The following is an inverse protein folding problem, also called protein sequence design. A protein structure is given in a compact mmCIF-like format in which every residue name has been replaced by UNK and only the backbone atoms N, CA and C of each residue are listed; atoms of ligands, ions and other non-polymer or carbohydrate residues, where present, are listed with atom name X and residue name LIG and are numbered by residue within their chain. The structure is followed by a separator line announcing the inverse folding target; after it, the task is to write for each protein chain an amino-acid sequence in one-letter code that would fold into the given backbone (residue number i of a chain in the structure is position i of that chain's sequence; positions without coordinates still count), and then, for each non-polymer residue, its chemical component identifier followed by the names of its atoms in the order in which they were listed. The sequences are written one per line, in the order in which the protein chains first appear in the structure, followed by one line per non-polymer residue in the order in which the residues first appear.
data_IF_571509458297
#
_entry.id   IF_571509458297
#
_cell.length_a   1.000
_cell.length_b   1.000
_cell.length_c   1.000
_cell.angle_alpha   90.00
_cell.angle_beta   90.00
_cell.angle_gamma   90.00
#
_symmetry.space_group_name_H-M   'P 1'
#
loop_
_entity.id
_entity.type
_entity.pdbx_description
1 polymer ?
#
# COMPACT_ATOMS: atom_id res chain seq x y z
N UNK A 1 55.98 -38.32 -31.70
CA UNK A 1 55.57 -38.27 -30.36
C UNK A 1 54.24 -37.67 -29.99
N UNK A 2 53.03 -37.91 -29.56
CA UNK A 2 51.84 -37.97 -29.35
C UNK A 2 51.49 -36.29 -28.92
N UNK A 3 50.87 -35.11 -29.31
CA UNK A 3 50.42 -34.44 -28.44
C UNK A 3 49.17 -34.84 -27.75
N UNK A 4 49.21 -34.30 -26.73
CA UNK A 4 47.55 -35.00 -25.37
C UNK A 4 46.74 -34.05 -25.71
N UNK A 5 45.59 -34.32 -26.07
CA UNK A 5 44.19 -33.40 -25.61
C UNK A 5 44.51 -32.96 -24.00
N UNK A 6 44.51 -32.07 -23.32
CA UNK A 6 43.79 -31.39 -22.01
C UNK A 6 42.43 -30.79 -22.31
N UNK A 7 41.49 -31.48 -22.17
CA UNK A 7 40.43 -30.41 -21.70
C UNK A 7 40.32 -30.23 -20.18
N UNK A 8 40.34 -28.81 -20.54
CA UNK A 8 40.36 -27.58 -19.18
C UNK A 8 38.48 -27.76 -18.89
N UNK A 9 37.77 -28.09 -17.66
CA UNK A 9 36.75 -27.18 -17.78
C UNK A 9 36.73 -25.86 -17.24
N UNK A 10 35.95 -25.17 -18.28
CA UNK A 10 35.52 -23.70 -17.53
C UNK A 10 34.91 -23.30 -16.84
N UNK A 11 35.25 -22.94 -15.06
CA UNK A 11 34.10 -22.92 -14.55
C UNK A 11 33.71 -21.40 -14.66
N UNK A 12 32.61 -21.15 -15.22
CA UNK A 12 32.44 -20.08 -15.35
C UNK A 12 31.81 -19.65 -14.14
N UNK A 13 32.82 -18.84 -13.07
CA UNK A 13 31.85 -18.59 -12.32
C UNK A 13 30.91 -17.30 -12.48
N UNK A 14 29.66 -17.06 -12.37
CA UNK A 14 28.57 -16.14 -12.12
C UNK A 14 28.94 -15.25 -10.99
N UNK A 15 29.18 -14.27 -11.56
CA UNK A 15 29.52 -12.92 -10.15
C UNK A 15 28.02 -12.75 -10.55
N UNK A 16 27.04 -13.42 -9.18
CA UNK A 16 25.79 -13.05 -8.87
C UNK A 16 25.95 -11.63 -8.29
N UNK A 17 26.00 -10.57 -9.15
CA UNK A 17 25.48 -9.47 -8.36
C UNK A 17 24.05 -9.10 -8.10
N UNK A 18 23.57 -9.81 -7.00
CA UNK A 18 22.62 -9.26 -6.06
C UNK A 18 22.92 -8.02 -6.14
N UNK A 19 22.49 -6.94 -6.66
CA UNK A 19 22.07 -5.25 -6.23
C UNK A 19 20.62 -5.51 -5.95
N UNK A 20 20.94 -6.51 -4.26
CA UNK A 20 19.51 -6.04 -4.09
C UNK A 20 19.68 -4.19 -3.27
N UNK A 21 18.75 -4.38 -4.58
CA UNK A 21 18.43 -2.50 -4.41
C UNK A 21 17.28 -3.12 -3.27
N UNK A 22 17.67 -2.28 -2.13
CA UNK A 22 16.77 -2.74 -1.12
C UNK A 22 15.53 -1.33 -1.37
N UNK A 23 14.25 -1.72 -1.60
CA UNK A 23 13.15 -0.84 -2.25
C UNK A 23 12.90 0.19 -0.85
N UNK A 24 13.44 1.22 -1.42
CA UNK A 24 13.81 2.50 -0.87
C UNK A 24 12.21 3.47 -0.13
N UNK A 25 10.99 1.86 0.51
CA UNK A 25 10.48 2.96 1.37
C UNK A 25 11.07 3.35 2.65
N UNK A 26 12.48 3.26 3.05
CA UNK A 26 12.96 3.83 4.33
C UNK A 26 12.91 5.47 3.87
N UNK A 27 12.50 5.95 2.30
CA UNK A 27 12.74 7.39 2.28
C UNK A 27 11.29 7.96 2.23
N UNK A 28 10.56 7.04 1.83
CA UNK A 28 9.19 7.44 2.52
C UNK A 28 8.77 8.14 3.62
N UNK A 29 9.74 7.90 4.83
CA UNK A 29 9.90 8.07 5.94
C UNK A 29 9.97 9.88 6.03
N UNK A 30 10.65 10.53 4.66
CA UNK A 30 11.01 11.64 4.87
C UNK A 30 9.35 12.53 3.98
N UNK A 31 8.16 11.65 3.33
CA UNK A 31 7.50 12.06 3.02
C UNK A 31 6.25 12.22 3.84
N UNK A 32 6.21 10.75 4.76
CA UNK A 32 5.25 11.09 5.74
C UNK A 32 5.53 12.02 7.03
N UNK A 33 6.83 11.94 7.14
CA UNK A 33 7.22 12.94 8.06
C UNK A 33 7.22 14.58 7.56
N UNK A 34 7.31 14.77 5.99
CA UNK A 34 6.76 16.45 5.72
C UNK A 34 5.13 16.30 5.10
N UNK A 35 4.54 15.28 5.32
CA UNK A 35 2.94 15.36 5.50
C UNK A 35 2.36 15.22 6.96
N UNK A 36 3.37 15.27 8.03
CA UNK A 36 2.97 14.88 9.55
C UNK A 36 3.19 16.15 10.49
N UNK A 37 4.09 17.35 9.74
CA UNK A 37 3.69 18.76 10.27
C UNK A 37 3.30 19.52 9.67
N UNK A 38 2.34 20.88 10.00
CA UNK A 38 1.23 20.05 11.35
C UNK A 38 -0.10 20.94 10.58
N UNK A 39 -0.57 19.52 10.67
CA UNK A 39 -2.53 19.37 10.51
C UNK A 39 -2.73 19.39 12.10
N UNK A 40 -2.00 20.51 12.91
CA UNK A 40 -2.68 21.07 14.55
C UNK A 40 -3.03 22.39 14.00
N UNK A 41 -4.51 22.24 14.04
CA UNK A 41 -5.69 23.26 14.53
C UNK A 41 -6.10 22.48 15.66
N UNK A 42 -5.83 23.65 16.87
CA UNK A 42 -6.60 23.47 18.12
C UNK A 42 -7.48 22.47 18.96
N UNK A 43 -6.94 21.86 19.78
CA UNK A 43 -6.72 22.30 21.12
C UNK A 43 -5.52 21.05 22.07
N UNK A 44 -5.19 21.97 22.50
CA UNK A 44 -4.56 21.25 24.02
C UNK A 44 -3.53 20.32 24.17
N UNK A 45 -2.02 21.01 24.28
CA UNK A 45 -1.20 20.07 25.31
C UNK A 45 -0.72 19.32 24.86
N UNK A 46 0.39 18.54 24.57
CA UNK A 46 1.27 17.29 25.26
C UNK A 46 2.86 17.59 23.63
N UNK A 47 3.59 18.16 24.19
CA UNK A 47 4.69 17.85 23.76
C UNK A 47 5.35 16.88 23.74
N UNK A 48 5.73 15.63 22.51
CA UNK A 48 5.58 14.48 22.42
C UNK A 48 6.19 14.03 21.44
N UNK A 49 7.19 13.71 21.05
CA UNK A 49 8.47 12.74 19.66
C UNK A 49 7.44 11.82 19.86
N UNK A 50 6.40 11.40 18.75
CA UNK A 50 6.11 9.83 19.12
C UNK A 50 6.40 8.80 18.52
N UNK A 51 7.35 8.45 18.90
CA UNK A 51 8.26 7.35 18.11
C UNK A 51 8.26 6.21 18.88
N UNK A 52 7.11 5.38 19.20
CA UNK A 52 7.98 4.37 19.86
C UNK A 52 5.99 3.60 20.75
N UNK A 53 5.15 4.89 21.21
CA UNK A 53 4.24 4.29 21.65
C UNK A 53 3.14 2.99 20.75
N UNK A 54 2.56 2.18 21.46
CA UNK A 54 1.87 1.12 21.10
C UNK A 54 0.74 1.63 20.95
N UNK A 55 -0.36 1.75 19.92
CA UNK A 55 -1.49 2.26 19.45
C UNK A 55 -2.58 1.58 20.44
N UNK A 56 -3.19 2.70 20.92
CA UNK A 56 -4.61 2.22 21.68
C UNK A 56 -5.84 0.97 21.07
N UNK A 57 -6.73 0.38 21.49
CA UNK A 57 -7.13 -0.25 20.85
C UNK A 57 -8.32 0.53 19.96
N UNK A 58 -8.97 1.88 20.67
CA UNK A 58 -9.73 3.16 20.06
C UNK A 58 -9.29 3.34 18.81
N UNK A 59 -8.04 3.56 18.44
CA UNK A 59 -6.72 3.62 17.69
C UNK A 59 -6.48 2.94 16.44
N UNK A 60 -6.78 2.07 17.19
CA UNK A 60 -6.61 0.74 16.23
C UNK A 60 -8.02 0.56 15.35
N UNK A 61 -8.81 0.82 16.49
CA UNK A 61 -10.46 -0.01 15.26
C UNK A 61 -10.62 1.90 14.71
N UNK A 62 -9.95 2.53 15.00
CA UNK A 62 -10.26 3.88 14.29
C UNK A 62 -9.74 4.28 12.84
N UNK A 63 -8.64 3.65 12.69
CA UNK A 63 -7.32 3.18 11.46
C UNK A 63 -8.35 2.14 11.00
N UNK A 64 -8.55 1.22 11.50
CA UNK A 64 -8.98 -0.05 10.66
C UNK A 64 -10.22 0.17 9.87
N UNK A 65 -11.01 1.14 10.49
CA UNK A 65 -12.25 1.63 9.78
C UNK A 65 -12.28 2.68 9.02
N UNK A 66 -10.95 3.54 9.00
CA UNK A 66 -10.73 4.58 7.77
C UNK A 66 -10.28 4.03 6.72
N UNK A 67 -9.22 3.09 6.87
CA UNK A 67 -8.51 2.14 5.93
C UNK A 67 -9.72 1.84 5.04
N UNK A 68 -10.43 0.99 5.51
CA UNK A 68 -11.64 0.55 4.93
C UNK A 68 -12.25 1.73 4.26
N UNK A 69 -12.88 2.63 4.73
CA UNK A 69 -13.58 3.49 4.26
C UNK A 69 -12.37 3.81 2.58
N UNK A 70 -11.71 4.44 3.25
CA UNK A 70 -10.49 4.75 2.14
C UNK A 70 -10.56 3.66 1.00
N UNK A 71 -10.22 2.67 0.87
CA UNK A 71 -10.35 1.26 0.00
C UNK A 71 -11.92 1.46 -0.56
N UNK A 72 -12.97 1.61 0.12
CA UNK A 72 -14.43 1.82 -0.52
C UNK A 72 -14.26 3.01 -1.63
N UNK A 73 -13.76 4.32 -1.26
CA UNK A 73 -13.19 5.56 -2.26
C UNK A 73 -12.43 5.05 -2.94
N UNK A 74 -11.72 4.49 -3.63
CA UNK A 74 -10.70 4.05 -4.62
C UNK A 74 -11.63 2.52 -5.52
N UNK A 75 -12.40 2.17 -4.90
CA UNK A 75 -12.67 0.90 -5.15
C UNK A 75 -14.08 1.50 -6.24
N UNK A 76 -15.16 2.25 -5.86
CA UNK A 76 -16.08 3.23 -6.21
C UNK A 76 -15.21 4.04 -7.20
N UNK A 77 -14.35 4.45 -7.27
CA UNK A 77 -13.01 4.80 -8.68
C UNK A 77 -12.86 4.20 -9.50
N UNK A 78 -12.25 3.25 -8.97
CA UNK A 78 -11.94 2.28 -10.06
C UNK A 78 -13.34 1.00 -10.98
N UNK A 79 -14.72 0.80 -9.87
CA UNK A 79 -15.48 0.46 -10.50
C UNK A 79 -15.87 1.34 -11.81
N UNK A 80 -16.10 2.25 -11.45
CA UNK A 80 -17.17 3.56 -12.21
C UNK A 80 -15.86 4.34 -13.82
N UNK A 81 -14.47 4.45 -13.06
CA UNK A 81 -13.69 5.14 -13.88
C UNK A 81 -14.03 5.55 -16.00
N UNK A 82 -14.09 4.17 -16.14
CA UNK A 82 -14.40 3.53 -17.94
C UNK A 82 -15.60 4.15 -17.97
N UNK A 83 -17.06 4.84 -17.65
CA UNK A 83 -17.90 5.43 -17.46
C UNK A 83 -18.12 6.85 -17.16
N UNK A 84 -16.90 7.20 -16.64
CA UNK A 84 -16.90 8.70 -16.46
C UNK A 84 -17.00 9.81 -17.68
N UNK A 85 -16.90 10.90 -17.80
CA UNK A 85 -16.40 12.05 -18.58
C UNK A 85 -15.21 12.43 -18.30
N UNK A 86 -14.67 12.88 -18.84
CA UNK A 86 -13.44 13.23 -18.76
C UNK A 86 -12.88 14.31 -17.62
N UNK A 87 -13.54 14.97 -17.14
CA UNK A 87 -13.42 15.84 -16.60
C UNK A 87 -14.19 15.48 -14.90
N UNK A 88 -14.83 14.76 -14.60
CA UNK A 88 -15.17 13.62 -14.04
C UNK A 88 -13.80 12.85 -13.63
N UNK A 89 -13.98 12.10 -14.69
CA UNK A 89 -12.41 11.23 -14.71
C UNK A 89 -11.45 12.07 -13.30
N UNK A 90 -10.83 12.80 -14.39
CA UNK A 90 -9.87 13.60 -13.28
C UNK A 90 -10.09 14.03 -12.01
N UNK A 91 -11.28 14.58 -11.68
CA UNK A 91 -11.63 14.87 -10.07
C UNK A 91 -12.00 13.79 -9.64
N UNK A 92 -12.03 12.65 -10.16
CA UNK A 92 -13.08 11.28 -8.96
C UNK A 92 -11.02 10.78 -8.93
N UNK A 93 -10.41 11.48 -9.80
CA UNK A 93 -8.97 10.27 -9.33
C UNK A 93 -8.37 11.24 -8.57
N UNK A 94 -8.38 12.23 -8.02
CA UNK A 94 -7.71 13.14 -7.46
C UNK A 94 -8.32 12.51 -6.02
N UNK A 95 -9.39 12.61 -6.04
CA UNK A 95 -10.12 12.14 -4.42
C UNK A 95 -10.07 10.58 -4.39
N UNK A 96 -9.70 9.91 -5.23
CA UNK A 96 -9.24 8.62 -5.06
C UNK A 96 -7.85 8.55 -4.97
N UNK A 97 -6.92 9.27 -5.04
CA UNK A 97 -5.50 9.54 -5.40
C UNK A 97 -5.28 9.78 -3.46
N UNK A 98 -6.07 10.87 -3.15
CA UNK A 98 -6.50 11.29 -2.07
C UNK A 98 -6.35 9.87 -0.96
N UNK A 99 -7.30 9.86 -1.02
CA UNK A 99 -7.61 8.56 -0.18
C UNK A 99 -6.69 7.51 0.00
N UNK A 100 -6.37 7.16 -1.77
CA UNK A 100 -4.97 5.61 -1.20
C UNK A 100 -4.11 6.53 -0.52
N UNK A 101 -3.74 7.83 -0.69
CA UNK A 101 -2.51 8.28 0.37
C UNK A 101 -2.77 7.81 1.66
N UNK A 102 -4.22 8.23 2.22
CA UNK A 102 -4.03 8.24 3.48
C UNK A 102 -4.61 6.83 3.96
N UNK A 103 -4.84 5.80 3.42
CA UNK A 103 -4.66 4.63 3.54
C UNK A 103 -3.38 4.21 4.18
N UNK A 104 -2.09 4.62 3.49
CA UNK A 104 -0.55 4.78 3.90
C UNK A 104 -0.44 5.10 5.75
N UNK A 105 -1.40 6.29 5.80
CA UNK A 105 -1.51 6.98 6.95
C UNK A 105 -2.05 5.86 8.37
N UNK A 106 -3.08 5.18 7.87
CA UNK A 106 -3.47 4.49 8.91
C UNK A 106 -3.06 3.17 8.43
N UNK A 107 -2.54 2.35 7.24
CA UNK A 107 -1.22 1.75 7.54
C UNK A 107 0.02 1.57 9.03
N UNK A 108 0.68 2.74 8.52
CA UNK A 108 1.42 3.56 9.65
C UNK A 108 1.01 3.08 11.19
N UNK A 109 -0.45 3.56 11.50
CA UNK A 109 -0.81 3.44 12.61
C UNK A 109 -0.70 1.61 13.18
N UNK A 110 -1.31 1.06 12.20
CA UNK A 110 -1.50 -0.38 12.77
C UNK A 110 0.31 -1.16 12.10
N UNK A 111 0.86 -0.37 11.78
CA UNK A 111 2.17 -1.30 11.48
C UNK A 111 3.28 -1.34 13.45
N UNK A 112 2.47 -0.21 13.61
CA UNK A 112 3.02 0.06 15.27
C UNK A 112 2.78 -0.57 16.00
N UNK A 113 1.06 -1.17 16.03
CA UNK A 113 0.90 -2.21 16.58
C UNK A 113 1.40 -4.13 16.48
N UNK A 114 1.04 -4.20 14.92
CA UNK A 114 2.04 -5.77 14.74
C UNK A 114 2.96 -5.77 13.88
N UNK A 115 3.71 -4.67 13.84
CA UNK A 115 5.23 -4.97 12.98
C UNK A 115 6.25 -4.62 14.22
N UNK A 116 6.01 -4.01 15.08
CA UNK A 116 6.93 -3.53 16.59
C UNK A 116 7.56 -4.59 17.29
N UNK A 117 8.83 -4.20 17.17
CA UNK A 117 9.51 -5.14 17.93
C UNK A 117 10.30 -6.33 17.47
N UNK A 118 10.72 -7.40 17.72
CA UNK A 118 11.58 -8.73 17.33
C UNK A 118 10.44 -9.28 16.47
N UNK A 119 11.35 -10.21 15.18
CA UNK A 119 10.34 -10.85 14.09
C UNK A 119 9.27 -11.71 14.83
N UNK A 120 9.71 -12.24 15.86
CA UNK A 120 8.87 -13.44 16.46
C UNK A 120 7.70 -12.63 17.23
N UNK A 121 8.01 -11.35 18.00
CA UNK A 121 6.89 -10.30 18.23
C UNK A 121 5.87 -9.69 17.34
N UNK A 122 5.70 -9.93 15.96
CA UNK A 122 5.67 -9.39 14.97
C UNK A 122 4.22 -10.07 14.83
N UNK A 123 3.21 -10.06 14.28
CA UNK A 123 1.89 -10.48 13.57
C UNK A 123 2.45 -10.77 12.19
N UNK A 124 2.52 -12.52 12.19
CA UNK A 124 3.33 -13.25 10.70
C UNK A 124 2.20 -12.81 9.47
N UNK A 125 0.93 -12.82 9.61
CA UNK A 125 0.19 -12.75 8.76
C UNK A 125 0.05 -11.06 8.16
N UNK A 126 0.14 -9.95 8.99
CA UNK A 126 0.38 -8.64 9.02
C UNK A 126 1.58 -8.76 8.41
N UNK A 127 3.04 -9.56 8.60
CA UNK A 127 4.31 -8.98 8.21
C UNK A 127 4.17 -9.51 6.27
N UNK A 128 3.47 -10.93 6.20
CA UNK A 128 3.43 -10.88 5.18
C UNK A 128 2.36 -10.36 4.09
N UNK A 129 1.47 -9.78 4.72
CA UNK A 129 0.71 -8.39 3.73
C UNK A 129 1.71 -7.30 3.78
N UNK A 130 2.12 -6.82 4.33
CA UNK A 130 3.50 -5.84 4.61
C UNK A 130 4.42 -5.85 3.24
N UNK A 131 5.31 -7.42 3.08
CA UNK A 131 5.91 -7.44 2.21
C UNK A 131 4.97 -7.36 0.63
N UNK A 132 3.83 -7.59 0.76
CA UNK A 132 2.87 -8.11 -0.53
C UNK A 132 2.96 -5.99 -0.53
N UNK A 133 2.33 -5.42 -0.21
CA UNK A 133 1.88 -4.07 0.14
C UNK A 133 3.48 -2.90 -0.55
N UNK A 134 4.10 -3.22 0.35
CA UNK A 134 5.82 -2.35 0.31
C UNK A 134 6.55 -2.61 -0.48
N UNK A 135 7.44 -4.29 -0.71
CA UNK A 135 8.48 -4.56 -0.58
C UNK A 135 8.16 -5.44 -2.23
N UNK A 136 7.18 -5.75 -2.62
CA UNK A 136 6.60 -6.08 -4.07
C UNK A 136 6.26 -4.91 -5.22
N UNK A 137 6.04 -3.77 -4.31
CA UNK A 137 5.78 -1.78 -5.05
C UNK A 137 4.01 -2.39 -5.44
N UNK A 138 3.31 -2.99 -5.25
CA UNK A 138 2.43 -2.99 -5.42
C UNK A 138 1.40 -2.29 -5.18
N UNK A 139 1.50 -1.55 -3.76
CA UNK A 139 1.22 -0.27 -3.68
C UNK A 139 0.93 0.62 -4.18
N UNK A 140 2.51 0.74 -4.66
CA UNK A 140 3.21 2.15 -5.35
C UNK A 140 2.44 1.94 -6.53
N UNK A 141 2.26 0.96 -7.57
CA UNK A 141 1.47 0.87 -8.58
C UNK A 141 0.18 1.92 -8.69
N UNK A 142 -0.67 0.99 -7.87
CA UNK A 142 -2.01 1.95 -7.64
C UNK A 142 -1.45 3.48 -7.53
N UNK A 143 -0.81 4.03 -6.86
CA UNK A 143 -0.64 5.19 -6.52
C UNK A 143 0.18 5.84 -7.76
N UNK A 144 0.83 5.25 -8.43
CA UNK A 144 1.22 5.91 -9.75
C UNK A 144 0.07 5.90 -10.92
N UNK A 145 -0.79 4.94 -10.65
CA UNK A 145 -2.27 4.63 -11.96
C UNK A 145 -3.01 5.77 -11.22
N UNK A 146 -3.19 5.90 -9.88
CA UNK A 146 -4.31 7.31 -9.55
C UNK A 146 -3.63 8.57 -9.69
N UNK A 147 -2.39 8.85 -9.70
CA UNK A 147 -1.63 9.94 -9.67
C UNK A 147 -1.21 10.43 -11.56
N UNK A 148 -1.46 9.96 -12.01
CA UNK A 148 -2.03 9.48 -13.44
C UNK A 148 -3.35 9.76 -14.03
N UNK A 149 -4.12 9.88 -13.60
CA UNK A 149 -5.44 10.05 -13.91
C UNK A 149 -5.93 11.18 -13.03
N UNK A 150 -5.59 11.93 -11.92
CA UNK A 150 -5.95 12.79 -11.36
C UNK A 150 -4.74 14.03 -12.30
N UNK A 151 -3.95 13.74 -12.64
CA UNK A 151 -3.55 14.68 -13.47
C UNK A 151 -4.11 15.18 -14.76
N UNK A 152 -4.57 13.44 -15.62
CA UNK A 152 -4.37 13.61 -17.01
C UNK A 152 -5.66 13.60 -17.27
N UNK A 153 -6.70 12.66 -16.63
CA UNK A 153 -8.24 12.20 -16.73
C UNK A 153 -8.65 12.91 -17.62
N UNK A 154 -8.74 14.46 -17.96
CA UNK A 154 -9.44 15.21 -18.47
C UNK A 154 -9.07 15.01 -19.75
N UNK A 155 -7.99 14.44 -20.49
CA UNK A 155 -7.08 14.30 -22.04
C UNK A 155 -7.45 12.84 -21.96
N UNK A 156 -7.47 11.76 -21.35
CA UNK A 156 -7.32 10.53 -21.73
C UNK A 156 -8.42 10.20 -22.27
N UNK A 157 -7.82 9.03 -23.54
CA UNK A 157 -8.91 8.29 -24.23
C UNK A 157 -9.20 7.04 -23.62
N UNK A 158 -10.24 6.92 -24.07
CA UNK A 158 -11.14 6.01 -23.51
C UNK A 158 -10.64 4.30 -23.04
N UNK A 159 -9.58 4.28 -24.46
CA UNK A 159 -8.66 3.11 -23.77
C UNK A 159 -7.49 3.01 -23.55
N UNK A 160 -7.59 4.36 -23.18
CA UNK A 160 -6.25 4.51 -22.31
C UNK A 160 -6.40 4.11 -20.61
N UNK A 161 -7.97 4.99 -20.60
CA UNK A 161 -8.45 4.98 -19.31
C UNK A 161 -8.78 3.04 -18.88
N UNK A 162 -9.39 2.61 -19.63
CA UNK A 162 -9.57 1.27 -19.76
C UNK A 162 -8.31 0.37 -19.53
N UNK A 163 -7.20 0.30 -19.94
CA UNK A 163 -6.21 -0.36 -19.76
C UNK A 163 -5.34 -0.12 -18.83
N UNK A 164 -5.74 1.07 -18.09
CA UNK A 164 -4.72 1.54 -16.25
C UNK A 164 -6.09 0.59 -15.62
N UNK A 165 -7.30 1.02 -15.43
CA UNK A 165 -8.06 0.49 -14.70
C UNK A 165 -7.99 -1.11 -14.25
N UNK A 166 -8.01 -1.87 -15.78
CA UNK A 166 -7.59 -3.00 -15.57
C UNK A 166 -6.49 -3.60 -14.76
N UNK A 167 -5.30 -2.55 -15.30
CA UNK A 167 -3.80 -3.05 -14.97
C UNK A 167 -3.91 -2.64 -13.18
N UNK A 168 -4.63 -1.65 -12.72
CA UNK A 168 -4.84 -1.81 -11.31
C UNK A 168 -5.24 -2.51 -10.76
N UNK A 169 -6.16 -2.96 -11.52
CA UNK A 169 -7.06 -4.01 -10.38
C UNK A 169 -6.71 -5.42 -10.92
N UNK A 170 -5.60 -5.76 -11.91
CA UNK A 170 -5.17 -6.97 -11.60
C UNK A 170 -3.64 -7.48 -10.47
N UNK A 171 -3.48 -5.88 -9.97
CA UNK A 171 -2.74 -6.10 -8.66
C UNK A 171 -3.35 -5.98 -7.46
N UNK A 172 -4.80 -5.07 -7.49
CA UNK A 172 -5.28 -4.54 -6.28
C UNK A 172 -5.99 -5.51 -5.97
N UNK A 173 -6.55 -6.00 -6.71
CA UNK A 173 -7.61 -7.07 -6.10
C UNK A 173 -7.44 -8.77 -5.81
N UNK A 174 -6.13 -9.33 -6.42
CA UNK A 174 -5.43 -10.48 -5.75
C UNK A 174 -4.21 -10.14 -4.69
N UNK A 175 -3.82 -9.04 -4.74
CA UNK A 175 -2.76 -9.20 -3.80
C UNK A 175 -2.55 -7.71 -2.84
N UNK A 176 -3.11 -6.60 -3.47
CA UNK A 176 -3.46 -5.40 -2.10
C UNK A 176 -4.57 -5.67 -1.59
N UNK A 177 -6.17 -5.71 -2.30
CA UNK A 177 -6.62 -5.83 -1.14
C UNK A 177 -6.79 -7.23 0.00
N UNK A 178 -6.58 -8.11 -0.77
CA UNK A 178 -6.19 -9.29 0.16
C UNK A 178 -5.47 -9.19 1.52
N UNK A 179 -4.49 -8.32 0.98
CA UNK A 179 -3.42 -7.72 2.10
C UNK A 179 -3.90 -6.71 2.65
N UNK A 180 -4.63 -5.89 2.66
CA UNK A 180 -5.11 -5.38 3.83
C UNK A 180 -6.19 -6.03 4.53
N UNK A 181 -6.90 -6.96 4.05
CA UNK A 181 -7.98 -7.83 4.70
C UNK A 181 -6.89 -8.48 5.97
N UNK A 182 -5.62 -8.84 5.95
CA UNK A 182 -4.98 -9.33 6.88
C UNK A 182 -4.65 -8.20 7.95
N UNK A 183 -4.48 -7.14 7.80
CA UNK A 183 -4.41 -6.13 8.41
C UNK A 183 -5.90 -6.26 9.37
N UNK A 184 -6.70 -6.01 8.66
CA UNK A 184 -8.16 -5.84 9.33
C UNK A 184 -8.95 -6.86 10.21
N UNK A 185 -7.99 -8.13 9.92
CA UNK A 185 -8.53 -9.45 10.81
C UNK A 185 -7.44 -9.49 11.93
N UNK A 186 -6.27 -8.71 11.53
CA UNK A 186 -5.13 -8.77 13.00
C UNK A 186 -6.05 -7.96 14.19
N UNK A 187 -6.48 -6.31 13.47
CA UNK A 187 -7.18 -5.76 13.92
C UNK A 187 -8.68 -6.04 14.99
N UNK A 188 -9.04 -6.23 13.96
CA UNK A 188 -10.64 -7.33 14.88
C UNK A 188 -9.76 -8.40 15.94
N UNK A 189 -8.68 -9.10 15.88
CA UNK A 189 -8.47 -9.55 16.82
C UNK A 189 -7.93 -8.38 18.14
N UNK A 190 -7.45 -7.36 18.25
CA UNK A 190 -6.87 -6.19 18.68
C UNK A 190 -7.49 -5.42 19.51
N UNK A 191 -9.12 -5.72 18.89
CA UNK A 191 -9.98 -4.55 19.69
C UNK A 191 -11.27 -5.66 20.10
N UNK A 192 -11.63 -5.35 21.57
CA UNK A 192 -12.58 -6.25 22.02
C UNK A 192 -13.85 -5.46 21.64
N UNK A 193 -14.88 -6.91 21.08
CA UNK A 193 -16.27 -5.93 20.67
C UNK A 193 -15.48 -5.08 19.55
N UNK A 194 -15.19 -5.08 18.77
CA UNK A 194 -14.75 -4.48 17.28
C UNK A 194 -15.56 -4.93 16.26
N UNK A 195 -15.94 -4.90 15.44
CA UNK A 195 -16.45 -5.18 13.34
C UNK A 195 -15.89 -5.81 13.59
N UNK A 196 -16.54 -7.41 13.73
CA UNK A 196 -15.74 -8.59 13.19
C UNK A 196 -16.53 -8.74 11.34
N UNK A 197 -17.07 -7.97 10.95
CA UNK A 197 -17.08 -7.70 9.31
C UNK A 197 -16.08 -6.69 8.74
N UNK A 198 -15.03 -6.37 9.59
CA UNK A 198 -13.77 -5.40 8.52
C UNK A 198 -13.07 -6.19 7.63
N UNK A 199 -13.12 -5.90 6.26
CA UNK A 199 -12.66 -6.18 5.12
C UNK A 199 -12.45 -5.06 4.46
N UNK A 200 -11.52 -4.89 3.39
CA UNK A 200 -11.34 -4.02 2.43
C UNK A 200 -12.23 -3.84 1.28
N UNK A 201 -13.22 -2.96 0.55
CA UNK A 201 -14.35 -2.81 -0.18
C UNK A 201 -13.40 -3.34 -1.49
N UNK A 202 -14.14 -4.36 -2.45
CA UNK A 202 -13.38 -4.37 -3.78
C UNK A 202 -14.00 -3.57 -4.52
N UNK A 203 -13.50 -3.35 -5.68
CA UNK A 203 -14.49 -2.61 -6.60
C UNK A 203 -15.42 -3.88 -7.70
N UNK A 204 -16.11 -3.55 -8.33
CA UNK A 204 -17.44 -4.15 -8.69
C UNK A 204 -16.77 -5.41 -9.97
N UNK A 205 -15.77 -4.85 -10.34
CA UNK A 205 -14.60 -5.58 -11.61
C UNK A 205 -13.52 -5.45 -10.74
N UNK A 206 -13.36 -6.43 -9.98
CA UNK A 206 -12.61 -7.78 -9.64
C UNK A 206 -13.35 -8.84 -9.66
#
# INVERSE_FOLDING_TARGET
MRPQNVIAPLVIVLQGHAAVAVPIFGALGNMVDSFLSPLTGAVGGGSGSGSGQTPTSEQIDTAARAWRNDTGTVSNFLSNAESMDPQELQRQGKIALDAENDELLHKAVLDRMFLNGTAAARDAGVADANDVLVNQDTFQFIVDGLTLMSKRGSTMKPDEVKTLVRAMNQDRCPYVLPAIDKYMAAAQGAVPGGDKSLKAYRPTNC
#
